data_IF_196221066347
#
_entry.id   IF_196221066347
#
_cell.length_a   1.000
_cell.length_b   1.000
_cell.length_c   1.000
_cell.angle_alpha   90.00
_cell.angle_beta   90.00
_cell.angle_gamma   90.00
#
_symmetry.space_group_name_H-M   'P 1'
#
loop_
_entity.id
_entity.type
_entity.pdbx_description
1 polymer ?
#
# COMPACT_ATOMS: atom_id res chain seq x y z
N UNK A 1 -12.89 -16.97 21.54
CA UNK A 1 -11.43 -17.29 20.82
C UNK A 1 -10.35 -16.80 21.16
N UNK A 2 -10.07 -15.35 21.14
CA UNK A 2 -8.49 -14.89 21.61
C UNK A 2 -8.20 -15.06 22.73
N UNK A 3 -8.86 -15.28 23.57
CA UNK A 3 -8.61 -15.43 25.14
C UNK A 3 -8.52 -16.70 25.26
N UNK A 4 -9.34 -17.93 24.70
CA UNK A 4 -9.27 -19.35 24.32
C UNK A 4 -7.88 -19.70 24.36
N UNK A 5 -7.46 -19.04 23.33
CA UNK A 5 -5.94 -19.24 22.53
C UNK A 5 -4.60 -19.16 23.46
N UNK A 6 -5.13 -18.34 24.50
CA UNK A 6 -3.70 -17.17 25.15
C UNK A 6 -3.10 -16.29 25.06
N UNK A 7 -3.64 -15.45 23.55
CA UNK A 7 -2.70 -14.16 22.94
C UNK A 7 -3.88 -13.19 23.77
N UNK A 8 -2.55 -12.65 24.48
CA UNK A 8 -2.92 -11.06 24.86
C UNK A 8 -2.87 -10.30 24.22
N UNK A 9 -3.57 -9.47 24.31
CA UNK A 9 -3.58 -7.81 23.62
C UNK A 9 -3.06 -7.01 24.03
N UNK A 10 -2.41 -5.94 23.42
CA UNK A 10 -1.72 -5.29 23.57
C UNK A 10 -2.47 -3.59 23.42
N UNK A 11 -3.11 -3.11 24.28
CA UNK A 11 -4.01 -2.62 24.32
C UNK A 11 -3.75 -1.34 23.46
N UNK A 12 -2.57 -0.90 23.67
CA UNK A 12 -1.81 0.09 23.44
C UNK A 12 -1.71 0.35 21.69
N UNK A 13 -1.53 -1.18 20.97
CA UNK A 13 -1.09 -0.74 19.62
C UNK A 13 -2.55 -1.11 18.79
N UNK A 14 -4.08 -0.88 19.77
CA UNK A 14 -4.75 -0.80 18.82
C UNK A 14 -5.98 -0.43 18.92
N UNK A 15 -6.56 0.27 17.83
CA UNK A 15 -7.49 1.66 17.33
C UNK A 15 -8.82 1.14 17.07
N UNK A 16 -9.68 1.24 18.06
CA UNK A 16 -11.20 0.51 17.89
C UNK A 16 -11.77 1.73 17.66
N UNK A 17 -13.00 1.29 17.05
CA UNK A 17 -14.86 2.69 16.67
C UNK A 17 -13.82 3.76 15.73
N UNK A 18 -12.76 3.81 14.35
CA UNK A 18 -12.42 4.44 13.58
C UNK A 18 -12.82 4.27 12.62
N UNK A 19 -13.25 5.42 11.71
CA UNK A 19 -13.43 5.55 10.35
C UNK A 19 -12.70 5.14 9.28
N UNK A 20 -10.67 5.66 9.60
CA UNK A 20 -10.08 5.49 9.30
C UNK A 20 -8.92 5.08 9.99
N UNK A 21 -8.29 3.63 9.22
CA UNK A 21 -6.89 2.94 9.93
C UNK A 21 -6.15 3.00 8.82
N UNK A 22 -4.52 2.56 9.33
CA UNK A 22 -3.69 2.20 8.41
C UNK A 22 -3.30 0.86 8.26
N UNK A 23 -3.75 0.02 7.74
CA UNK A 23 -3.33 -1.60 7.96
C UNK A 23 -2.63 -1.82 6.59
N UNK A 24 -1.40 -2.87 7.06
CA UNK A 24 -0.37 -3.33 5.65
C UNK A 24 0.24 -2.26 4.87
N UNK A 25 -0.14 -1.24 5.59
CA UNK A 25 0.17 0.18 4.34
C UNK A 25 -0.36 0.73 3.68
N UNK A 26 -2.07 0.34 3.60
CA UNK A 26 -3.09 1.16 3.06
C UNK A 26 -3.75 1.74 4.28
N UNK A 27 -4.58 3.20 3.53
CA UNK A 27 -5.17 3.48 4.26
C UNK A 27 -6.62 3.21 4.01
N UNK A 28 -7.05 2.21 4.62
CA UNK A 28 -8.54 1.72 4.86
C UNK A 28 -9.75 2.65 5.68
N UNK A 29 -10.70 3.76 4.81
CA UNK A 29 -11.34 4.17 5.27
C UNK A 29 -13.15 3.11 5.31
N UNK A 30 -13.81 2.90 6.25
CA UNK A 30 -14.87 2.34 6.61
C UNK A 30 -15.92 1.82 5.46
N UNK A 31 -16.32 1.41 4.69
CA UNK A 31 -17.11 1.24 3.63
C UNK A 31 -17.19 2.64 2.47
N UNK A 32 -15.93 2.81 2.46
CA UNK A 32 -15.58 4.27 1.08
C UNK A 32 -14.71 3.42 0.42
N UNK A 33 -13.48 3.47 0.78
CA UNK A 33 -12.80 2.45 -0.54
C UNK A 33 -11.31 2.41 0.52
N UNK A 34 -10.21 1.61 -0.04
CA UNK A 34 -8.80 1.32 0.66
C UNK A 34 -7.78 2.35 -0.51
N UNK A 35 -7.26 2.84 -0.07
CA UNK A 35 -5.84 3.59 -1.06
C UNK A 35 -4.89 3.49 -0.28
N UNK A 36 -3.82 3.18 -1.01
CA UNK A 36 -2.24 3.48 -0.85
C UNK A 36 -1.53 4.31 -0.09
N UNK A 37 -1.17 4.13 0.98
CA UNK A 37 -0.32 5.09 1.82
C UNK A 37 0.61 6.19 1.00
N UNK A 38 0.45 7.68 1.10
CA UNK A 38 1.48 8.00 0.26
C UNK A 38 3.17 7.84 0.45
N UNK A 39 3.26 7.56 1.74
CA UNK A 39 4.66 7.19 2.47
C UNK A 39 5.34 5.98 0.65
N UNK A 40 4.12 5.41 0.52
CA UNK A 40 4.63 3.62 -0.15
C UNK A 40 4.68 4.36 -1.74
N UNK A 41 3.73 5.07 -2.27
CA UNK A 41 3.76 5.52 -3.33
C UNK A 41 5.02 6.33 -3.37
N UNK A 42 5.44 7.18 -2.55
CA UNK A 42 7.11 7.87 -2.68
C UNK A 42 8.14 6.83 -3.42
N UNK A 43 7.63 5.81 -2.05
CA UNK A 43 8.81 4.55 -2.57
C UNK A 43 8.92 3.76 -4.19
N UNK A 44 7.59 4.18 -4.27
CA UNK A 44 7.38 3.43 -6.02
C UNK A 44 8.36 4.45 -6.57
N UNK A 45 7.86 5.64 -6.46
CA UNK A 45 8.54 6.65 -7.77
C UNK A 45 9.66 6.59 -7.19
N UNK A 46 10.20 6.50 -6.51
CA UNK A 46 12.17 6.42 -6.42
C UNK A 46 12.18 5.45 -6.79
N UNK A 47 11.96 3.90 -6.59
CA UNK A 47 12.45 2.89 -7.26
C UNK A 47 11.94 2.90 -8.79
N UNK A 48 10.98 3.39 -9.76
CA UNK A 48 11.24 3.67 -10.67
C UNK A 48 11.89 4.46 -11.34
N UNK A 49 12.34 5.97 -10.83
CA UNK A 49 13.02 6.68 -11.12
C UNK A 49 14.43 5.35 -11.43
N UNK A 50 15.18 4.89 -10.64
CA UNK A 50 15.94 3.80 -10.21
C UNK A 50 15.90 3.42 -11.34
N UNK A 51 14.50 2.53 -11.58
CA UNK A 51 14.74 1.39 -12.60
C UNK A 51 14.79 2.17 -13.89
N UNK A 52 14.28 2.89 -14.23
CA UNK A 52 14.52 3.89 -15.51
C UNK A 52 15.68 3.96 -16.27
N UNK A 53 16.50 4.28 -15.04
CA UNK A 53 18.13 4.59 -15.79
C UNK A 53 18.75 3.17 -16.45
N UNK A 54 18.38 1.69 -16.05
CA UNK A 54 18.33 0.26 -16.67
C UNK A 54 17.33 -0.29 -17.35
N UNK A 55 16.50 0.71 -17.99
CA UNK A 55 15.24 0.66 -19.28
C UNK A 55 15.85 -0.31 -20.06
N UNK A 56 17.07 0.12 -21.04
CA UNK A 56 17.50 -0.12 -21.86
C UNK A 56 18.49 -1.61 -22.04
N UNK A 57 18.64 -2.08 -20.93
CA UNK A 57 19.04 -3.61 -19.99
C UNK A 57 17.82 -4.27 -20.34
N UNK A 58 16.37 -3.91 -19.98
CA UNK A 58 15.68 -4.97 -19.43
C UNK A 58 14.58 -4.99 -20.71
N UNK A 59 14.39 -6.29 -21.28
CA UNK A 59 13.74 -6.11 -22.17
C UNK A 59 11.68 -5.86 -21.69
N UNK A 60 11.38 -5.59 -23.04
CA UNK A 60 9.65 -5.17 -22.23
C UNK A 60 9.60 -4.27 -21.14
N UNK A 61 10.59 -3.63 -20.75
CA UNK A 61 10.48 -2.93 -19.08
C UNK A 61 9.23 -1.89 -19.32
N UNK A 62 8.76 -0.82 -20.05
CA UNK A 62 7.12 -0.53 -20.13
C UNK A 62 6.14 -1.31 -19.72
N UNK A 63 6.43 -2.47 -20.38
CA UNK A 63 5.15 -3.25 -20.06
C UNK A 63 5.18 -3.66 -18.40
N UNK A 64 6.28 -3.87 -17.88
CA UNK A 64 6.34 -4.68 -16.61
C UNK A 64 5.74 -3.61 -15.62
N UNK A 65 6.16 -2.46 -15.78
CA UNK A 65 6.40 -1.17 -14.57
C UNK A 65 4.97 -0.53 -15.10
N UNK A 66 3.92 -0.80 -15.91
CA UNK A 66 2.63 -0.24 -16.55
C UNK A 66 2.00 -0.49 -15.20
N UNK A 67 1.82 -1.22 -14.46
CA UNK A 67 1.33 -1.90 -13.15
C UNK A 67 1.55 -1.05 -12.16
N UNK A 68 2.84 -1.10 -11.72
CA UNK A 68 3.69 -0.07 -10.77
C UNK A 68 3.00 1.66 -11.32
N UNK A 69 3.33 1.94 -12.35
CA UNK A 69 2.72 3.54 -12.64
C UNK A 69 1.33 3.50 -12.55
N UNK A 70 0.47 2.52 -13.17
CA UNK A 70 -0.71 2.64 -12.46
C UNK A 70 -1.42 2.77 -10.79
N UNK A 71 -0.68 1.80 -10.16
CA UNK A 71 -0.79 2.52 -8.83
C UNK A 71 -0.10 3.78 -8.59
N UNK A 72 0.79 4.62 -9.09
CA UNK A 72 0.87 5.78 -8.90
C UNK A 72 0.09 7.05 -9.53
N UNK A 73 -0.49 7.12 -10.79
CA UNK A 73 -1.42 7.89 -10.83
C UNK A 73 -2.68 7.95 -10.38
N UNK A 74 -2.69 8.95 -9.01
CA UNK A 74 -4.13 9.49 -8.17
C UNK A 74 -4.37 8.18 -7.67
N UNK A 75 -4.60 7.72 -6.56
CA UNK A 75 -5.24 7.46 -5.45
C UNK A 75 -6.35 6.60 -6.01
N UNK A 76 -5.84 5.43 -6.64
CA UNK A 76 -6.48 4.19 -7.37
C UNK A 76 -7.24 3.64 -5.92
N UNK A 77 -8.85 4.07 -6.19
CA UNK A 77 -9.76 3.23 -5.14
C UNK A 77 -9.68 1.78 -5.60
N UNK A 78 -9.07 1.05 -4.78
CA UNK A 78 -9.28 -0.47 -4.73
C UNK A 78 -11.11 -0.72 -3.84
N UNK A 79 -11.96 -1.29 -5.23
CA UNK A 79 -13.11 -1.73 -5.19
C UNK A 79 -13.63 -2.83 -4.70
#
# INVERSE_FOLDING_TARGET
RLRDIGLNLDLKKYIFIVKKVKYLGYIVEARVYIRLNPKKIKAIYDFLGFANFYHDFIPNFSKKVALLIYFTYKNVLFR
#
